data_IF_512418544805
#
_entry.id   IF_512418544805
#
_cell.length_a   1.000
_cell.length_b   1.000
_cell.length_c   1.000
_cell.angle_alpha   90.00
_cell.angle_beta   90.00
_cell.angle_gamma   90.00
#
_symmetry.space_group_name_H-M   'P 1'
#
loop_
_entity.id
_entity.type
_entity.pdbx_description
1 polymer ?
#
# COMPACT_ATOMS: atom_id res chain seq x y z
N UNK A 1 -27.70 3.85 16.37
CA UNK A 1 -27.65 2.35 16.44
C UNK A 1 -26.51 2.29 14.67
N UNK A 2 -25.70 2.05 15.07
CA UNK A 2 -25.01 1.66 13.39
C UNK A 2 -25.61 1.03 12.52
N UNK A 3 -25.39 0.98 11.26
CA UNK A 3 -26.11 0.00 9.84
C UNK A 3 -25.17 -1.28 10.43
N UNK A 4 -25.38 -2.27 10.09
CA UNK A 4 -24.96 -3.70 9.95
C UNK A 4 -23.74 -3.31 9.11
N UNK A 5 -22.37 -3.36 9.86
CA UNK A 5 -21.38 -3.43 8.60
C UNK A 5 -22.14 -4.94 7.75
N UNK A 6 -21.46 -4.44 6.08
CA UNK A 6 -21.61 -5.11 4.99
C UNK A 6 -20.10 -6.28 5.36
N UNK A 7 -20.42 -7.32 6.13
CA UNK A 7 -19.27 -8.24 6.14
C UNK A 7 -19.70 -9.24 5.33
N UNK A 8 -18.78 -9.44 4.13
CA UNK A 8 -18.65 -10.44 3.53
C UNK A 8 -17.18 -10.84 3.84
N UNK A 9 -17.17 -12.02 5.18
CA UNK A 9 -15.98 -11.92 5.06
C UNK A 9 -15.42 -12.87 3.94
N UNK A 10 -14.32 -13.14 3.87
CA UNK A 10 -13.59 -14.09 2.53
C UNK A 10 -13.86 -14.80 3.36
N UNK A 11 -14.63 -15.72 2.41
CA UNK A 11 -15.20 -17.36 2.46
C UNK A 11 -14.57 -18.51 1.88
N UNK A 12 -14.44 -19.48 2.79
CA UNK A 12 -13.77 -20.72 2.34
C UNK A 12 -14.64 -21.73 2.38
N UNK A 13 -14.63 -22.75 1.50
CA UNK A 13 -15.19 -24.16 2.46
C UNK A 13 -14.67 -25.50 1.97
N UNK A 14 -14.50 -26.02 2.93
CA UNK A 14 -13.55 -27.08 2.85
C UNK A 14 -15.21 -28.24 2.82
N UNK A 15 -14.58 -29.02 1.57
CA UNK A 15 -15.67 -29.73 0.89
C UNK A 15 -14.81 -31.45 1.32
N UNK A 16 -15.30 -32.13 2.00
CA UNK A 16 -14.84 -33.23 1.86
C UNK A 16 -15.82 -34.53 1.75
N UNK A 17 -15.56 -35.56 0.83
CA UNK A 17 -16.08 -36.80 0.30
C UNK A 17 -15.57 -38.26 0.52
N UNK A 18 -16.48 -39.19 0.43
CA UNK A 18 -16.26 -40.71 0.83
C UNK A 18 -17.75 -41.13 -0.19
N UNK A 19 -17.11 -41.99 -1.16
CA UNK A 19 -18.79 -42.28 -1.65
C UNK A 19 -19.69 -41.34 -1.93
N UNK A 20 -21.21 -41.80 -1.70
CA UNK A 20 -21.97 -41.00 -1.93
C UNK A 20 -22.00 -39.78 -0.42
N UNK A 21 -21.05 -39.68 0.17
CA UNK A 21 -21.48 -39.05 1.31
C UNK A 21 -20.49 -37.36 0.93
N UNK A 22 -20.87 -36.67 1.28
CA UNK A 22 -20.48 -35.09 1.15
C UNK A 22 -20.36 -34.64 2.39
N UNK A 23 -19.68 -33.67 2.98
CA UNK A 23 -19.73 -32.20 3.59
C UNK A 23 -19.28 -31.57 3.56
N UNK A 24 -19.59 -30.07 3.81
CA UNK A 24 -19.30 -29.13 3.59
C UNK A 24 -18.97 -27.99 4.95
N UNK A 25 -17.92 -27.74 5.11
CA UNK A 25 -17.69 -26.34 6.50
C UNK A 25 -16.87 -25.20 5.64
N UNK A 26 -18.09 -24.58 5.85
CA UNK A 26 -18.07 -23.00 5.18
C UNK A 26 -17.55 -21.83 6.69
N UNK A 27 -16.48 -21.29 6.25
CA UNK A 27 -15.72 -20.62 7.15
C UNK A 27 -15.74 -19.20 6.95
N UNK A 28 -15.35 -18.13 7.86
CA UNK A 28 -15.52 -17.00 7.43
C UNK A 28 -14.51 -16.18 7.85
N UNK A 29 -13.68 -15.80 7.22
CA UNK A 29 -11.80 -14.73 7.64
C UNK A 29 -12.46 -13.25 7.81
N UNK A 30 -11.89 -13.03 9.26
CA UNK A 30 -11.85 -11.80 9.30
C UNK A 30 -10.53 -10.97 8.76
N UNK A 31 -10.40 -11.05 7.43
CA UNK A 31 -9.23 -10.64 7.02
C UNK A 31 -9.16 -9.40 5.88
N UNK A 32 -8.71 -8.58 5.90
CA UNK A 32 -8.51 -7.47 4.57
C UNK A 32 -8.67 -8.11 3.84
N UNK A 33 -9.22 -7.38 2.53
CA UNK A 33 -9.22 -8.20 0.98
C UNK A 33 -8.12 -7.26 0.56
N UNK A 34 -7.11 -7.20 -0.26
CA UNK A 34 -6.59 -6.41 -0.97
C UNK A 34 -6.89 -6.32 -2.14
N UNK A 35 -7.80 -5.15 -2.50
CA UNK A 35 -8.14 -4.63 -3.76
C UNK A 35 -7.03 -3.67 -4.91
N UNK A 36 -5.76 -3.56 -4.44
CA UNK A 36 -4.97 -2.97 -5.15
C UNK A 36 -5.29 -1.45 -5.06
N UNK A 37 -4.64 -0.89 -6.14
CA UNK A 37 -4.85 0.39 -6.36
C UNK A 37 -6.10 1.08 -6.12
N UNK A 38 -6.51 2.11 -5.59
CA UNK A 38 -8.12 3.11 -5.40
C UNK A 38 -8.53 3.86 -6.67
N UNK A 39 -9.58 3.05 -6.92
CA UNK A 39 -10.11 3.21 -8.87
C UNK A 39 -11.59 4.54 -8.51
N UNK A 40 -11.31 5.28 -9.04
CA UNK A 40 -12.61 6.22 -8.98
C UNK A 40 -14.04 5.28 -9.65
N UNK A 41 -15.15 5.57 -8.95
CA UNK A 41 -16.23 4.64 -9.14
C UNK A 41 -16.44 3.47 -9.31
N UNK A 42 -15.32 2.92 -8.11
CA UNK A 42 -15.63 1.27 -7.39
C UNK A 42 -15.95 1.45 -6.91
N UNK A 43 -17.10 0.55 -6.22
CA UNK A 43 -16.95 0.03 -4.63
C UNK A 43 -16.71 -0.97 -4.37
N UNK A 44 -16.39 -0.58 -2.78
CA UNK A 44 -15.24 -0.87 -1.61
C UNK A 44 -16.29 -1.46 -0.62
N UNK A 45 -15.84 -2.67 -0.38
CA UNK A 45 -16.94 -3.10 0.99
C UNK A 45 -16.16 -2.60 1.92
N UNK A 46 -17.02 -2.96 3.32
CA UNK A 46 -16.43 -3.32 4.69
C UNK A 46 -15.09 -4.08 4.53
N UNK A 47 -13.64 -3.60 5.12
CA UNK A 47 -12.60 -4.32 5.30
C UNK A 47 -11.76 -4.74 4.22
N UNK A 48 -12.34 -4.08 2.91
CA UNK A 48 -11.61 -3.64 1.31
C UNK A 48 -10.84 -3.20 1.54
N UNK A 49 -9.24 -3.88 1.48
CA UNK A 49 -7.96 -2.99 1.64
C UNK A 49 -7.65 -2.23 -0.12
N UNK A 50 -7.02 -1.25 -0.45
CA UNK A 50 -6.70 -0.23 -1.10
C UNK A 50 -4.99 1.00 -0.84
N UNK A 51 -4.62 0.46 -2.24
CA UNK A 51 -3.61 2.10 -1.67
C UNK A 51 -4.06 3.27 -2.87
N UNK A 52 -3.35 4.57 -1.70
CA UNK A 52 -4.41 5.67 -2.43
C UNK A 52 -3.08 6.74 -1.54
N UNK A 53 -2.23 7.20 -2.51
CA UNK A 53 -1.13 8.55 -1.98
C UNK A 53 -0.38 8.02 -1.26
N UNK A 54 0.16 6.65 -1.75
CA UNK A 54 1.45 6.35 -1.41
C UNK A 54 1.22 5.81 0.42
N UNK A 55 -0.04 5.48 0.43
CA UNK A 55 -0.75 5.03 2.01
C UNK A 55 -1.35 3.77 1.48
N UNK A 56 -1.79 2.88 2.51
CA UNK A 56 -2.84 1.90 2.29
C UNK A 56 -3.80 2.06 3.63
N UNK A 57 -5.40 1.51 2.98
CA UNK A 57 -6.38 2.33 3.59
C UNK A 57 -7.13 1.37 3.73
N UNK A 58 -7.79 1.17 5.11
CA UNK A 58 -9.16 -0.23 4.56
C UNK A 58 -10.56 0.25 4.89
N UNK A 59 -11.47 0.13 3.98
CA UNK A 59 -13.13 0.56 4.08
C UNK A 59 -13.54 0.28 5.49
N UNK A 60 -13.98 0.98 6.22
CA UNK A 60 -14.87 1.16 7.12
C UNK A 60 -16.24 0.78 7.13
N UNK A 61 -17.17 0.96 5.92
CA UNK A 61 -18.26 1.15 5.67
C UNK A 61 -17.73 0.40 3.89
N UNK A 62 -19.08 0.31 3.32
CA UNK A 62 -19.59 0.24 2.03
C UNK A 62 -19.34 1.58 1.43
N UNK A 63 -18.51 1.73 0.87
CA UNK A 63 -18.08 3.00 0.22
C UNK A 63 -17.57 3.12 -1.12
N UNK A 64 -17.41 4.56 -2.17
CA UNK A 64 -17.25 4.60 -3.59
C UNK A 64 -16.42 6.20 -2.97
N UNK A 65 -16.55 6.64 -1.89
CA UNK A 65 -15.62 7.25 -1.52
C UNK A 65 -14.27 7.41 -1.90
N UNK A 66 -13.25 8.60 -1.94
CA UNK A 66 -11.88 8.26 -2.57
C UNK A 66 -11.33 8.31 -1.22
N UNK A 67 -10.53 7.05 -0.94
CA UNK A 67 -9.72 7.33 0.71
C UNK A 67 -8.95 8.85 1.11
N UNK A 68 -9.17 9.62 2.05
CA UNK A 68 -8.87 10.32 3.20
C UNK A 68 -10.08 11.29 2.87
N UNK A 69 -11.25 11.52 2.03
CA UNK A 69 -12.41 12.20 1.86
C UNK A 69 -13.14 11.97 3.39
N UNK A 70 -13.14 11.02 4.05
CA UNK A 70 -14.08 11.05 4.83
C UNK A 70 -13.64 9.68 6.03
N UNK A 71 -15.25 9.56 6.54
CA UNK A 71 -14.84 8.25 7.90
C UNK A 71 -15.28 6.92 7.41
N UNK A 72 -15.39 6.77 5.90
CA UNK A 72 -15.56 5.47 5.79
C UNK A 72 -14.27 5.01 5.50
N UNK A 73 -13.07 5.30 4.94
CA UNK A 73 -11.54 5.17 5.30
C UNK A 73 -11.09 5.35 6.36
N UNK A 74 -10.09 3.94 7.08
CA UNK A 74 -9.09 4.02 8.09
C UNK A 74 -7.81 3.64 7.46
N UNK A 75 -6.79 4.88 7.51
CA UNK A 75 -5.42 4.77 7.43
C UNK A 75 -4.79 3.50 8.19
N UNK A 76 -4.19 2.41 7.24
CA UNK A 76 -3.65 1.07 8.17
C UNK A 76 -2.04 1.21 8.17
N UNK A 77 -1.81 1.81 6.86
CA UNK A 77 -0.25 2.12 6.68
C UNK A 77 -0.14 3.72 6.06
N UNK A 78 1.13 4.30 6.77
CA UNK A 78 1.36 5.73 6.29
C UNK A 78 2.74 5.94 5.51
N UNK A 79 2.91 6.02 4.30
CA UNK A 79 3.86 6.33 3.52
C UNK A 79 5.47 6.31 4.18
N UNK A 80 6.34 5.89 3.90
CA UNK A 80 7.53 6.52 4.72
C UNK A 80 7.90 7.78 4.21
N UNK A 81 8.73 8.43 5.04
CA UNK A 81 9.24 9.29 4.51
C UNK A 81 10.55 9.72 3.64
N UNK A 82 10.52 10.00 2.44
CA UNK A 82 11.52 10.25 1.58
C UNK A 82 13.35 10.35 2.43
N UNK A 83 13.99 9.31 1.55
CA UNK A 83 15.22 9.69 1.61
C UNK A 83 16.17 10.75 1.92
N UNK A 84 17.49 10.63 2.83
CA UNK A 84 17.89 12.11 2.15
C UNK A 84 18.93 11.87 0.97
N UNK A 85 18.97 13.20 0.75
CA UNK A 85 19.82 13.38 -0.54
C UNK A 85 21.34 12.99 -0.20
N UNK A 86 21.99 12.47 -1.20
CA UNK A 86 23.26 11.98 -1.10
C UNK A 86 24.29 13.30 -0.78
N UNK A 87 25.35 13.09 -0.21
CA UNK A 87 25.94 14.71 0.46
C UNK A 87 26.59 14.61 -1.30
N UNK A 88 26.63 15.41 -1.70
CA UNK A 88 27.70 15.93 -2.88
C UNK A 88 29.07 16.12 -1.98
N UNK A 89 29.80 15.30 -3.04
CA UNK A 89 31.29 14.65 -2.41
C UNK A 89 32.03 16.39 -2.87
N UNK A 90 32.68 16.91 -2.47
CA UNK A 90 33.65 18.10 -2.79
C UNK A 90 34.47 17.92 -3.55
N UNK A 91 34.65 18.25 -5.08
CA UNK A 91 35.70 17.57 -5.71
C UNK A 91 36.92 18.50 -5.01
N UNK A 92 37.63 17.38 -5.19
CA UNK A 92 39.01 17.16 -4.23
C UNK A 92 40.01 18.06 -5.47
N UNK A 93 40.16 19.34 -5.14
CA UNK A 93 40.56 20.76 -6.72
C UNK A 93 42.08 19.81 -6.48
N UNK A 94 42.43 19.34 -7.38
CA UNK A 94 44.05 18.07 -8.02
C UNK A 94 45.04 19.59 -8.41
N UNK A 95 45.81 20.75 -7.69
CA UNK A 95 46.30 21.31 -8.16
C UNK A 95 47.32 20.87 -9.04
N UNK A 96 46.77 21.56 -10.60
CA UNK A 96 48.02 21.28 -11.85
C UNK A 96 49.19 22.16 -11.50
N UNK A 97 50.49 21.77 -10.89
CA UNK A 97 51.63 22.48 -10.63
C UNK A 97 51.94 23.07 -12.31
N UNK A 98 51.73 24.00 -12.18
CA UNK A 98 52.33 25.08 -13.74
C UNK A 98 53.92 24.69 -13.85
N UNK A 99 54.62 24.21 -14.77
CA UNK A 99 55.93 24.36 -14.87
C UNK A 99 56.30 25.77 -15.38
N UNK A 100 57.80 25.93 -14.83
CA UNK A 100 58.56 27.11 -14.61
C UNK A 100 59.19 27.04 -16.42
N UNK A 101 58.31 28.10 -17.10
CA UNK A 101 59.20 28.07 -18.76
C UNK A 101 60.33 28.93 -18.06
N UNK A 102 61.92 28.21 -18.90
CA UNK A 102 62.78 29.21 -18.79
C UNK A 102 62.68 30.14 -19.60
N UNK A 103 63.52 31.16 -19.77
CA UNK A 103 64.41 31.82 -20.77
C UNK A 103 65.62 32.37 -19.96
N UNK A 104 66.35 33.07 -21.22
CA UNK A 104 68.36 33.26 -20.49
C UNK A 104 68.50 34.31 -22.02
N UNK A 105 69.03 35.40 -22.01
CA UNK A 105 69.99 35.53 -22.59
C UNK A 105 71.32 36.31 -21.19
#
# INVERSE_FOLDING_TARGET
>A
MGAPRSDRPFRFTFRFAKGDRVKEFTFSLPVPLDRGVFKDGSTYETGDGVTWGGHYWIAQDTTTDKPDSGKGWRMAVRRGRDGKDPKAETPVSSKVAAGRTGEKP
#
